data_IF_975840758556
#
_entry.id   IF_975840758556
#
_cell.length_a   1.000
_cell.length_b   1.000
_cell.length_c   1.000
_cell.angle_alpha   90.00
_cell.angle_beta   90.00
_cell.angle_gamma   90.00
#
_symmetry.space_group_name_H-M   'P 1'
#
loop_
_entity.id
_entity.type
_entity.pdbx_description
1 polymer ?
#
# COMPACT_ATOMS: atom_id res chain seq x y z
N UNK A 1 8.34 -5.58 17.50
CA UNK A 1 9.05 -4.73 15.96
C UNK A 1 8.26 -3.00 16.12
N UNK A 2 7.06 -3.16 16.24
CA UNK A 2 6.13 -1.53 15.82
C UNK A 2 6.66 -0.45 17.26
N UNK A 3 6.59 -0.90 18.28
CA UNK A 3 7.52 -0.05 19.35
C UNK A 3 9.06 0.57 19.06
N UNK A 4 10.08 -0.38 18.57
CA UNK A 4 11.16 -0.08 17.80
C UNK A 4 10.70 1.15 16.72
N UNK A 5 10.17 0.65 15.41
CA UNK A 5 10.04 0.90 14.67
C UNK A 5 9.59 2.61 14.77
N UNK A 6 8.38 2.79 15.83
CA UNK A 6 7.81 4.20 16.17
C UNK A 6 9.21 4.88 16.70
N UNK A 7 10.13 4.90 17.44
CA UNK A 7 11.09 5.29 18.28
C UNK A 7 12.15 5.60 17.47
N UNK A 8 12.16 4.92 15.87
CA UNK A 8 13.41 5.07 14.80
C UNK A 8 12.53 5.76 14.03
N UNK A 9 10.84 6.15 13.72
CA UNK A 9 10.27 6.78 12.79
C UNK A 9 10.44 8.64 13.60
N UNK A 10 10.15 8.49 14.72
CA UNK A 10 9.83 9.76 16.10
C UNK A 10 11.45 10.37 15.86
N UNK A 11 12.81 9.52 15.84
CA UNK A 11 13.74 10.23 15.57
C UNK A 11 14.20 10.89 13.88
N UNK A 12 13.40 10.58 13.17
CA UNK A 12 13.96 10.56 11.49
C UNK A 12 14.64 9.62 11.26
N UNK A 13 14.74 8.64 11.62
CA UNK A 13 15.58 8.02 11.03
C UNK A 13 14.80 6.78 10.20
N UNK A 14 14.92 6.46 9.33
CA UNK A 14 15.11 5.65 7.96
C UNK A 14 15.04 4.12 8.60
N UNK A 15 13.80 3.36 8.33
CA UNK A 15 13.87 1.86 8.52
C UNK A 15 13.90 0.91 7.09
N UNK A 16 15.14 0.35 6.82
CA UNK A 16 15.45 -1.10 6.19
C UNK A 16 14.11 -1.48 5.93
N UNK A 17 13.93 -2.30 4.47
CA UNK A 17 13.06 -2.74 3.94
C UNK A 17 12.38 -3.70 5.28
N UNK A 18 13.41 -4.37 5.95
CA UNK A 18 13.36 -6.01 6.81
C UNK A 18 12.51 -5.46 7.78
N UNK A 19 12.81 -4.32 8.39
CA UNK A 19 12.25 -3.76 9.72
C UNK A 19 10.71 -3.38 8.98
N UNK A 20 10.26 -2.82 8.33
CA UNK A 20 9.25 -1.87 7.96
C UNK A 20 8.41 -3.25 7.47
N UNK A 21 8.80 -4.37 7.16
CA UNK A 21 8.16 -5.61 6.62
C UNK A 21 7.93 -6.39 8.33
N UNK A 22 8.34 -6.18 9.06
CA UNK A 22 8.14 -7.19 10.37
C UNK A 22 7.10 -5.96 11.18
N UNK A 23 7.41 -4.70 11.07
CA UNK A 23 6.49 -3.69 12.13
C UNK A 23 4.96 -3.87 11.21
N UNK A 24 5.31 -4.04 9.56
CA UNK A 24 3.65 -4.12 9.09
C UNK A 24 2.88 -5.27 9.06
N UNK A 25 3.72 -6.56 9.09
CA UNK A 25 3.35 -8.49 9.78
C UNK A 25 2.46 -8.08 11.17
N UNK A 26 3.06 -7.04 12.52
CA UNK A 26 2.52 -6.99 13.01
C UNK A 26 1.29 -6.40 13.28
N UNK A 27 1.08 -5.21 12.47
CA UNK A 27 -0.13 -4.47 12.30
C UNK A 27 -1.26 -5.48 11.49
N UNK A 28 -0.77 -6.25 10.87
CA UNK A 28 -1.98 -7.14 9.54
C UNK A 28 -2.25 -8.13 10.68
N UNK A 29 -1.24 -8.93 11.35
CA UNK A 29 -2.01 -9.99 12.33
C UNK A 29 -2.60 -9.28 13.59
N UNK A 30 -2.44 -8.12 13.60
CA UNK A 30 -3.83 -7.57 14.99
C UNK A 30 -2.54 -7.19 16.28
N UNK A 31 -1.79 -7.68 15.87
CA UNK A 31 -0.53 -7.49 17.43
C UNK A 31 -0.30 -5.91 17.81
N UNK A 32 -0.61 -5.36 16.94
CA UNK A 32 -0.53 -3.76 17.18
C UNK A 32 -1.63 -3.07 18.19
N UNK A 33 -1.42 -2.18 18.61
CA UNK A 33 -2.56 -1.69 19.28
C UNK A 33 -3.37 -0.72 18.49
N UNK A 34 -4.25 0.02 18.32
CA UNK A 34 -4.86 1.51 17.62
C UNK A 34 -3.70 2.27 18.11
N UNK A 35 -3.21 2.66 19.36
CA UNK A 35 -2.59 3.83 19.57
C UNK A 35 -0.96 3.50 19.16
N UNK A 36 -0.44 2.59 19.13
CA UNK A 36 0.69 2.16 18.39
C UNK A 36 0.35 2.38 16.69
N UNK A 37 -0.52 2.02 16.17
CA UNK A 37 -0.97 2.13 14.68
C UNK A 37 -0.72 3.63 14.21
N UNK A 38 -1.64 4.10 14.95
CA UNK A 38 -1.75 5.77 15.57
C UNK A 38 -0.07 6.62 15.14
N UNK A 39 0.48 6.03 15.93
CA UNK A 39 1.29 6.72 16.23
C UNK A 39 2.69 6.38 15.17
N UNK A 40 2.44 4.93 14.68
CA UNK A 40 3.91 5.05 13.63
C UNK A 40 3.62 5.63 12.72
N UNK A 41 2.29 5.74 11.99
CA UNK A 41 1.77 6.45 10.77
C UNK A 41 2.20 7.90 10.78
N UNK A 42 1.82 8.12 12.09
CA UNK A 42 2.18 9.71 11.91
C UNK A 42 3.32 10.11 11.90
N UNK A 43 4.57 9.14 12.48
CA UNK A 43 5.71 9.51 12.98
C UNK A 43 6.62 9.22 11.37
N UNK A 44 5.97 8.23 10.76
CA UNK A 44 6.20 7.86 9.62
C UNK A 44 6.18 9.52 8.46
N UNK A 45 4.46 9.56 8.55
CA UNK A 45 4.26 11.03 7.55
C UNK A 45 4.47 12.28 7.94
N UNK A 46 5.45 12.54 9.61
CA UNK A 46 6.19 14.00 9.95
C UNK A 46 7.92 13.19 9.49
N UNK A 47 8.63 12.23 9.48
CA UNK A 47 9.91 11.83 8.82
C UNK A 47 9.62 12.07 7.67
N UNK A 48 8.71 11.58 6.36
CA UNK A 48 8.66 11.30 5.14
C UNK A 48 8.97 10.10 5.02
N UNK A 49 8.29 8.81 4.44
CA UNK A 49 8.17 7.61 4.10
C UNK A 49 9.62 7.58 2.74
N UNK A 50 10.04 7.10 2.69
CA UNK A 50 11.39 6.39 1.64
C UNK A 50 10.44 5.31 0.99
N UNK A 51 11.60 5.20 0.14
CA UNK A 51 11.02 4.14 -0.86
C UNK A 51 11.45 2.42 -0.50
N UNK A 52 12.13 2.18 0.53
CA UNK A 52 12.41 1.21 1.11
C UNK A 52 11.25 0.73 2.14
N UNK A 53 11.06 1.68 2.22
CA UNK A 53 9.67 1.91 3.58
C UNK A 53 8.36 1.47 2.46
N UNK A 54 7.95 2.37 1.68
CA UNK A 54 6.80 1.77 1.06
C UNK A 54 6.63 0.92 0.33
N UNK A 55 7.99 0.39 0.06
CA UNK A 55 8.34 -1.31 -0.59
C UNK A 55 8.16 -2.38 0.37
N UNK A 56 8.65 -2.35 1.60
CA UNK A 56 8.42 -2.87 2.80
C UNK A 56 7.18 -3.20 3.09
N UNK A 57 6.09 -2.19 3.02
CA UNK A 57 4.45 -2.70 3.45
C UNK A 57 3.79 -2.87 2.54
N UNK A 58 4.10 -2.29 1.32
CA UNK A 58 3.58 -3.49 0.47
C UNK A 58 3.54 -4.65 0.13
N UNK A 59 5.13 -5.22 0.02
CA UNK A 59 5.23 -6.74 0.35
C UNK A 59 4.48 -7.25 1.46
N UNK A 60 4.03 -6.69 2.42
CA UNK A 60 3.63 -7.40 3.34
C UNK A 60 2.00 -7.23 3.05
N UNK A 61 1.59 -6.21 2.98
CA UNK A 61 0.18 -6.47 2.42
C UNK A 61 -0.13 -7.04 1.40
N UNK A 62 0.81 -7.02 0.29
CA UNK A 62 0.70 -7.96 -0.94
C UNK A 62 0.45 -9.60 -0.35
N UNK A 63 1.41 -10.28 0.48
CA UNK A 63 1.40 -11.46 0.95
C UNK A 63 0.11 -12.11 1.63
N UNK A 64 -0.38 -11.00 2.15
CA UNK A 64 -1.20 -11.45 3.27
C UNK A 64 -2.77 -11.21 2.34
N UNK A 65 -2.59 -10.94 1.13
CA UNK A 65 -4.01 -10.87 -0.03
C UNK A 65 -4.12 -11.45 -0.17
N UNK A 66 -5.66 -11.80 -0.42
CA UNK A 66 -5.66 -12.99 -1.07
C UNK A 66 -5.82 -13.11 -2.69
N UNK A 67 -4.97 -14.39 -3.94
CA UNK A 67 -4.85 -14.41 -4.90
C UNK A 67 -5.63 -14.50 -5.36
N UNK A 68 -5.76 -13.78 -6.98
CA UNK A 68 -6.66 -14.27 -8.48
C UNK A 68 -5.72 -14.89 -9.60
N UNK A 69 -5.75 -15.38 -10.13
CA UNK A 69 -5.53 -15.49 -11.73
C UNK A 69 -6.18 -15.31 -12.57
N UNK A 70 -6.02 -14.66 -13.33
CA UNK A 70 -6.69 -14.05 -14.55
C UNK A 70 -6.61 -14.91 -15.56
N UNK A 71 -5.27 -15.51 -15.75
CA UNK A 71 -5.38 -16.69 -16.88
C UNK A 71 -4.93 -15.84 -18.28
N UNK A 72 -4.10 -14.78 -17.99
CA UNK A 72 -3.80 -13.72 -19.16
C UNK A 72 -2.25 -13.63 -19.43
N UNK A 73 -1.59 -13.53 -20.77
CA UNK A 73 -0.67 -12.93 -20.89
C UNK A 73 -0.04 -11.41 -20.40
N UNK A 74 -0.68 -10.53 -20.70
CA UNK A 74 -0.74 -8.99 -20.36
C UNK A 74 -2.03 -8.85 -19.43
N UNK A 75 -1.87 -8.28 -18.53
CA UNK A 75 -2.89 -8.17 -17.33
C UNK A 75 -2.71 -6.62 -17.05
N UNK A 76 -3.40 -5.40 -16.87
CA UNK A 76 -3.25 -4.08 -16.61
C UNK A 76 -4.26 -3.97 -15.65
N UNK A 77 -3.40 -2.75 -14.54
CA UNK A 77 -4.31 -2.40 -13.18
C UNK A 77 -4.66 -0.90 -14.33
N UNK A 78 -5.57 -0.18 -12.97
CA UNK A 78 -5.76 1.96 -13.84
C UNK A 78 -5.67 2.04 -12.30
N UNK A 79 -6.01 1.13 -10.83
CA UNK A 79 -6.17 1.87 -10.02
C UNK A 79 -5.21 3.66 -9.73
N UNK A 80 -5.81 4.55 -8.91
CA UNK A 80 -4.66 5.18 -8.42
C UNK A 80 -5.29 5.81 -6.72
N UNK A 81 -4.04 6.68 -6.26
CA UNK A 81 -4.23 6.53 -4.44
C UNK A 81 -5.64 6.97 -4.24
N UNK A 82 -6.11 7.97 -5.29
CA UNK A 82 -7.21 9.30 -5.12
C UNK A 82 -6.85 10.34 -3.99
N UNK A 83 -7.58 11.09 -3.71
CA UNK A 83 -7.54 12.31 -2.90
C UNK A 83 -6.77 13.48 -3.20
N UNK A 84 -7.10 13.79 -4.30
CA UNK A 84 -6.96 14.76 -4.93
C UNK A 84 -7.64 16.41 -4.70
N UNK A 85 -9.16 15.63 -4.04
CA UNK A 85 -10.09 16.44 -3.93
C UNK A 85 -10.64 17.22 -4.54
N UNK A 86 -10.40 16.44 -6.39
CA UNK A 86 -10.92 17.76 -7.57
C UNK A 86 -12.39 16.82 -8.11
N UNK A 87 -13.03 16.21 -7.18
CA UNK A 87 -14.70 15.68 -7.58
C UNK A 87 -14.73 15.10 -8.89
N UNK A 88 -13.29 14.84 -9.23
CA UNK A 88 -13.91 14.05 -10.91
C UNK A 88 -14.99 12.66 -10.63
N UNK A 89 -15.10 12.64 -12.12
CA UNK A 89 -15.78 11.29 -12.05
C UNK A 89 -14.56 9.97 -12.24
N UNK A 90 -15.42 8.56 -12.48
CA UNK A 90 -14.32 7.70 -12.02
C UNK A 90 -14.07 7.52 -13.54
N UNK A 91 -12.88 8.40 -13.39
CA UNK A 91 -11.66 8.24 -14.69
C UNK A 91 -11.11 6.73 -14.71
N UNK A 92 -10.34 6.47 -13.48
CA UNK A 92 -9.49 4.82 -13.62
C UNK A 92 -10.52 3.65 -13.76
N UNK A 93 -12.14 3.81 -13.73
CA UNK A 93 -12.65 2.77 -14.34
C UNK A 93 -13.58 3.23 -15.14
N UNK A 94 -13.74 4.39 -15.86
CA UNK A 94 -13.65 4.60 -17.48
C UNK A 94 -12.31 3.92 -18.27
N UNK A 95 -11.58 4.29 -17.60
CA UNK A 95 -10.42 3.69 -18.32
C UNK A 95 -10.01 2.40 -18.72
N UNK A 96 -10.52 1.80 -17.30
CA UNK A 96 -10.49 0.37 -17.22
C UNK A 96 -11.24 -0.46 -18.58
N UNK A 97 -12.74 0.12 -18.98
CA UNK A 97 -13.23 -0.42 -19.88
C UNK A 97 -12.82 -0.12 -21.21
N UNK A 98 -12.14 0.86 -21.47
CA UNK A 98 -11.09 1.22 -23.06
C UNK A 98 -10.27 0.38 -23.00
N UNK A 99 -9.51 0.14 -21.76
CA UNK A 99 -8.57 -0.76 -22.01
C UNK A 99 -9.34 -1.86 -22.48
N UNK A 100 -10.03 -2.54 -21.96
CA UNK A 100 -10.64 -3.95 -21.95
C UNK A 100 -11.43 -3.95 -23.38
N UNK A 101 -11.52 -2.98 -24.07
CA UNK A 101 -12.66 -3.23 -25.21
C UNK A 101 -11.63 -2.97 -26.52
N UNK A 102 -10.31 -2.39 -26.09
CA UNK A 102 -8.82 -2.57 -26.81
C UNK A 102 -8.44 -3.94 -27.01
N UNK A 103 -8.95 -5.45 -26.17
CA UNK A 103 -8.51 -6.39 -26.50
C UNK A 103 -7.53 -6.96 -25.18
N UNK A 104 -7.49 -5.69 -24.06
CA UNK A 104 -6.28 -6.09 -22.96
C UNK A 104 -6.88 -6.61 -21.40
N UNK A 105 -6.51 -7.50 -21.26
CA UNK A 105 -7.38 -8.23 -20.00
C UNK A 105 -7.01 -7.02 -19.02
N UNK A 106 -8.37 -6.35 -18.25
CA UNK A 106 -7.67 -5.92 -16.96
C UNK A 106 -8.59 -6.07 -15.84
N UNK A 107 -7.30 -6.21 -14.53
CA UNK A 107 -7.84 -7.02 -13.63
C UNK A 107 -7.41 -5.56 -12.82
N UNK A 108 -8.71 -4.62 -12.35
CA UNK A 108 -8.71 -3.35 -11.68
C UNK A 108 -8.52 -4.13 -10.46
N UNK A 109 -7.86 -3.55 -9.16
CA UNK A 109 -8.46 -3.00 -7.88
C UNK A 109 -9.03 -1.72 -7.75
N UNK A 110 -9.63 -1.34 -6.31
CA UNK A 110 -10.57 -1.12 -5.91
C UNK A 110 -10.70 -0.59 -4.68
N UNK A 111 -11.00 0.57 -3.90
CA UNK A 111 -11.46 0.51 -2.53
C UNK A 111 -12.76 1.18 -2.64
#
# INVERSE_FOLDING_TARGET
MIKEAIDKAVKKQDLPEVEMMQAMEEIMEGAATPAQIGAFITALRMKGETVEEVTGAARIMRQKATRINACATTIVDTCGTGGDSLNTFNISTTAAFVVAAAGIVVAKHGN
#
